data_IF_751600916547
#
_entry.id   IF_751600916547
#
_cell.length_a   1.000
_cell.length_b   1.000
_cell.length_c   1.000
_cell.angle_alpha   90.00
_cell.angle_beta   90.00
_cell.angle_gamma   90.00
#
_symmetry.space_group_name_H-M   'P 1'
#
loop_
_entity.id
_entity.type
_entity.pdbx_description
1 polymer ?
#
# COMPACT_ATOMS: atom_id res chain seq x y z
N UNK A 1 11.95 -53.10 -69.50
CA UNK A 1 10.29 -53.07 -68.76
C UNK A 1 10.91 -51.54 -67.46
N UNK A 2 10.74 -50.27 -67.96
CA UNK A 2 10.52 -49.68 -66.62
C UNK A 2 9.12 -49.59 -66.56
N UNK A 3 8.69 -49.80 -65.13
CA UNK A 3 7.86 -48.78 -64.87
C UNK A 3 7.84 -47.74 -63.44
N UNK A 4 7.68 -46.50 -63.88
CA UNK A 4 7.54 -44.90 -63.00
C UNK A 4 6.34 -45.19 -62.78
N UNK A 5 6.28 -45.02 -61.34
CA UNK A 5 5.31 -45.08 -60.28
C UNK A 5 5.30 -44.11 -59.11
N UNK A 6 5.14 -42.64 -59.94
CA UNK A 6 5.70 -41.81 -59.27
C UNK A 6 4.01 -41.47 -58.26
N UNK A 7 4.06 -41.19 -57.34
CA UNK A 7 3.61 -41.21 -55.96
C UNK A 7 3.21 -39.46 -55.59
N UNK A 8 2.42 -39.34 -55.87
CA UNK A 8 1.98 -37.26 -55.72
C UNK A 8 1.60 -37.68 -54.12
N UNK A 9 2.48 -37.21 -53.05
CA UNK A 9 2.07 -36.58 -51.59
C UNK A 9 1.54 -35.88 -51.91
N UNK A 10 -0.07 -35.35 -51.66
CA UNK A 10 -0.66 -34.32 -51.13
C UNK A 10 -0.22 -33.64 -50.11
N UNK A 11 0.39 -32.33 -49.77
CA UNK A 11 0.83 -32.23 -48.51
C UNK A 11 -0.28 -31.21 -48.25
N UNK A 12 -1.83 -31.51 -47.18
CA UNK A 12 -2.54 -30.57 -46.85
C UNK A 12 -1.68 -30.32 -46.01
N UNK A 13 -1.83 -28.58 -45.98
CA UNK A 13 -1.20 -27.78 -44.88
C UNK A 13 -2.67 -26.94 -43.99
N UNK A 14 -3.02 -27.82 -43.29
CA UNK A 14 -3.81 -26.76 -42.33
C UNK A 14 -3.14 -25.90 -41.61
N UNK A 15 -3.60 -24.64 -41.80
CA UNK A 15 -3.32 -23.66 -41.10
C UNK A 15 -4.10 -23.50 -40.12
N UNK A 16 -3.86 -23.54 -38.77
CA UNK A 16 -4.29 -23.50 -37.31
C UNK A 16 -4.47 -22.26 -37.34
N UNK A 17 -5.27 -21.15 -37.16
CA UNK A 17 -5.35 -19.90 -37.13
C UNK A 17 -5.75 -19.40 -35.90
N UNK A 18 -4.76 -19.54 -34.75
CA UNK A 18 -4.79 -19.58 -33.25
C UNK A 18 -5.14 -18.14 -33.06
N UNK A 19 -6.48 -17.61 -33.30
CA UNK A 19 -7.12 -16.73 -32.82
C UNK A 19 -6.46 -16.59 -31.08
N UNK A 20 -5.22 -15.51 -30.79
CA UNK A 20 -5.18 -15.16 -29.77
C UNK A 20 -6.28 -13.97 -29.31
N UNK A 21 -7.04 -14.59 -28.74
CA UNK A 21 -8.09 -13.34 -27.62
C UNK A 21 -7.09 -12.56 -26.58
N UNK A 22 -6.48 -11.71 -27.54
CA UNK A 22 -6.17 -10.56 -26.44
C UNK A 22 -7.35 -10.04 -25.43
N UNK A 23 -6.87 -10.58 -24.13
CA UNK A 23 -7.81 -9.82 -23.10
C UNK A 23 -7.07 -8.45 -23.06
N UNK A 24 -7.79 -7.54 -23.12
CA UNK A 24 -7.57 -6.04 -23.48
C UNK A 24 -7.83 -5.66 -22.04
N UNK A 25 -6.90 -6.13 -20.89
CA UNK A 25 -6.61 -5.40 -19.73
C UNK A 25 -7.37 -4.19 -19.35
N UNK A 26 -8.36 -4.10 -18.79
CA UNK A 26 -8.93 -2.88 -18.61
C UNK A 26 -7.64 -1.45 -17.91
N UNK A 27 -7.29 -0.33 -18.67
CA UNK A 27 -6.20 0.25 -18.64
C UNK A 27 -6.50 1.28 -17.09
N UNK A 28 -6.27 0.32 -16.27
CA UNK A 28 -6.35 0.94 -15.09
C UNK A 28 -5.87 2.62 -14.91
N UNK A 29 -6.58 3.44 -14.94
CA UNK A 29 -5.69 4.87 -14.92
C UNK A 29 -4.96 5.06 -14.02
N UNK A 30 -3.26 5.67 -14.23
CA UNK A 30 -2.85 5.57 -13.01
C UNK A 30 -2.45 6.51 -12.11
N UNK A 31 -2.53 5.62 -11.36
CA UNK A 31 -2.77 6.02 -9.39
C UNK A 31 -2.09 6.81 -9.04
N UNK A 32 -3.22 8.06 -8.75
CA UNK A 32 -2.59 9.63 -8.19
C UNK A 32 -2.46 9.69 -6.90
N UNK A 33 -0.95 10.53 -7.20
CA UNK A 33 -0.70 10.67 -5.25
C UNK A 33 -2.20 11.44 -4.79
N UNK A 34 -2.06 10.33 -3.39
CA UNK A 34 -3.54 11.17 -2.63
C UNK A 34 -3.05 12.82 -1.77
N UNK A 35 -4.01 13.74 -1.88
CA UNK A 35 -4.09 15.08 -1.35
C UNK A 35 -4.19 14.82 0.45
N UNK A 36 -3.74 15.56 0.70
CA UNK A 36 -3.85 15.67 2.32
C UNK A 36 -5.21 16.83 3.08
N UNK A 37 -5.79 17.37 1.85
CA UNK A 37 -6.63 18.51 2.52
C UNK A 37 -7.64 17.83 3.17
N UNK A 38 -8.58 16.99 3.61
CA UNK A 38 -9.15 16.47 4.36
C UNK A 38 -8.96 15.45 4.68
N UNK A 39 -8.23 15.15 6.11
CA UNK A 39 -7.59 14.71 6.60
C UNK A 39 -8.41 13.49 7.42
N UNK A 40 -9.59 13.81 7.55
CA UNK A 40 -10.84 12.89 8.34
C UNK A 40 -11.14 11.76 7.27
N UNK A 41 -11.61 12.22 5.71
CA UNK A 41 -11.83 11.34 4.47
C UNK A 41 -10.43 10.70 4.15
N UNK A 42 -9.45 11.59 4.26
CA UNK A 42 -8.08 10.35 3.87
C UNK A 42 -7.94 9.33 4.81
N UNK A 43 -8.20 9.79 6.23
CA UNK A 43 -7.66 8.70 7.46
C UNK A 43 -8.63 7.27 7.11
N UNK A 44 -10.11 7.73 6.45
CA UNK A 44 -10.91 6.36 6.55
C UNK A 44 -10.79 5.80 5.45
N UNK A 45 -10.60 6.61 4.40
CA UNK A 45 -9.68 5.64 3.09
C UNK A 45 -8.42 5.12 3.36
N UNK A 46 -7.29 5.50 3.84
CA UNK A 46 -6.01 5.14 4.21
C UNK A 46 -6.09 3.74 4.81
N UNK A 47 -7.02 3.62 5.85
CA UNK A 47 -7.55 2.45 6.61
C UNK A 47 -7.80 1.61 5.76
N UNK A 48 -8.44 2.16 4.94
CA UNK A 48 -9.44 0.37 3.74
C UNK A 48 -8.62 0.29 3.11
N UNK A 49 -7.53 0.80 2.58
CA UNK A 49 -6.19 0.43 1.86
C UNK A 49 -5.16 -0.56 2.65
N UNK A 50 -5.02 0.07 4.17
CA UNK A 50 -4.44 -1.16 4.91
C UNK A 50 -4.74 -2.88 4.73
N UNK A 51 -5.93 -2.51 4.34
CA UNK A 51 -6.79 -4.13 4.42
C UNK A 51 -6.86 -4.42 2.96
N UNK A 52 -7.19 -3.63 2.54
CA UNK A 52 -7.74 -4.42 0.62
C UNK A 52 -6.29 -4.31 -0.34
N UNK A 53 -5.07 -3.61 -0.05
CA UNK A 53 -4.15 -3.30 -0.84
C UNK A 53 -3.06 -4.76 -0.13
N UNK A 54 -2.83 -5.82 -1.05
CA UNK A 54 -2.23 -6.45 -0.70
C UNK A 54 -0.58 -6.75 -0.98
N UNK A 55 0.25 -6.67 -0.58
CA UNK A 55 1.22 -6.44 -1.05
C UNK A 55 2.37 -7.81 -1.46
N UNK A 56 3.40 -7.76 -2.24
CA UNK A 56 4.20 -8.98 -2.67
C UNK A 56 5.05 -9.00 -1.37
N UNK A 57 5.80 -9.92 -1.25
CA UNK A 57 7.53 -10.19 0.08
C UNK A 57 8.24 -8.71 -0.85
N UNK A 58 8.29 -8.27 -1.98
CA UNK A 58 9.71 -7.64 -2.06
C UNK A 58 8.72 -6.43 -1.53
N UNK A 59 7.56 -6.03 -2.35
CA UNK A 59 7.02 -4.49 -1.62
C UNK A 59 6.44 -4.52 -0.24
N UNK A 60 6.72 -5.77 0.38
CA UNK A 60 6.40 -5.88 1.91
C UNK A 60 8.08 -5.01 2.81
N UNK A 61 8.82 -5.73 2.17
CA UNK A 61 10.30 -5.53 2.18
C UNK A 61 10.71 -3.59 2.27
N UNK A 62 10.01 -3.57 0.84
CA UNK A 62 10.09 -1.75 1.00
C UNK A 62 9.13 -0.97 1.63
N UNK A 63 8.19 -1.49 2.42
CA UNK A 63 7.45 -0.92 3.35
C UNK A 63 8.12 -1.33 4.69
N UNK A 64 8.80 -2.38 5.17
CA UNK A 64 9.82 -2.62 6.22
C UNK A 64 10.76 -1.54 6.41
N UNK A 65 11.39 -1.09 5.14
CA UNK A 65 12.74 -0.34 5.12
C UNK A 65 11.96 1.16 5.07
N UNK A 66 10.76 1.57 4.19
CA UNK A 66 10.43 3.21 4.48
C UNK A 66 9.97 3.16 6.05
N UNK A 67 8.93 2.42 6.81
CA UNK A 67 8.55 2.51 7.67
C UNK A 67 9.44 2.34 8.83
N UNK A 68 10.41 1.40 8.80
CA UNK A 68 11.29 0.83 9.91
C UNK A 68 12.35 2.29 10.59
N UNK A 69 12.39 3.20 9.04
CA UNK A 69 13.54 4.20 9.91
C UNK A 69 12.78 5.22 10.46
N UNK A 70 11.22 5.11 10.62
CA UNK A 70 10.49 6.14 11.57
C UNK A 70 9.88 5.78 12.71
N UNK A 71 10.34 6.97 14.18
CA UNK A 71 9.62 6.34 15.53
C UNK A 71 8.35 6.13 15.37
N UNK A 72 7.74 5.34 15.88
CA UNK A 72 6.07 5.86 16.33
C UNK A 72 6.11 6.46 16.69
N UNK A 73 4.75 7.08 16.36
CA UNK A 73 4.52 8.60 17.06
C UNK A 73 4.18 8.49 18.46
N UNK A 74 3.47 7.34 18.62
CA UNK A 74 3.28 7.41 20.22
C UNK A 74 4.11 6.53 21.57
N UNK A 75 5.49 5.99 20.62
CA UNK A 75 6.34 5.07 21.56
C UNK A 75 7.13 4.89 21.11
N UNK A 76 8.23 5.33 21.31
CA UNK A 76 10.12 5.76 21.21
C UNK A 76 10.51 4.24 20.57
N UNK A 77 10.07 3.47 21.59
CA UNK A 77 10.48 1.91 21.69
C UNK A 77 10.47 1.05 20.56
N UNK A 78 9.55 1.70 19.32
CA UNK A 78 9.17 1.19 18.41
C UNK A 78 9.47 1.93 16.99
N UNK A 79 9.16 1.03 16.12
CA UNK A 79 8.89 2.17 14.67
C UNK A 79 7.68 2.33 14.30
N UNK A 80 7.19 2.75 13.20
CA UNK A 80 6.24 2.69 12.54
C UNK A 80 5.85 1.27 12.18
N UNK A 81 6.54 1.09 11.59
CA UNK A 81 6.62 -0.35 10.96
C UNK A 81 6.08 -1.99 12.09
N UNK A 82 6.87 -1.40 13.10
CA UNK A 82 6.34 -2.30 14.27
C UNK A 82 5.62 -1.60 15.49
N UNK A 83 4.90 -0.83 15.07
CA UNK A 83 4.10 -0.25 16.24
C UNK A 83 2.82 -1.08 16.72
N UNK A 84 2.44 -1.26 18.27
CA UNK A 84 2.34 -2.60 18.91
C UNK A 84 0.59 -2.22 18.57
N UNK A 85 0.43 -1.18 18.40
CA UNK A 85 -1.03 -0.51 18.52
C UNK A 85 -1.86 -0.20 17.04
N UNK A 86 -2.68 -1.37 16.54
CA UNK A 86 -3.26 -0.93 15.36
C UNK A 86 -4.47 0.01 15.48
N UNK A 87 -4.08 1.48 16.09
CA UNK A 87 -4.94 2.84 15.91
C UNK A 87 -5.27 3.53 14.60
N UNK A 88 -5.97 4.07 14.80
CA UNK A 88 -6.32 4.98 13.38
C UNK A 88 -5.12 5.71 12.54
N UNK A 89 -4.28 6.11 13.49
CA UNK A 89 -2.69 6.82 12.45
C UNK A 89 -2.16 5.32 12.35
N UNK A 90 -1.79 4.45 12.78
CA UNK A 90 -0.92 3.33 12.33
C UNK A 90 -1.73 2.95 11.34
N UNK A 91 -2.75 2.22 11.54
CA UNK A 91 -3.65 1.86 10.09
C UNK A 91 -3.51 2.64 8.75
N UNK A 92 -4.06 4.11 8.93
CA UNK A 92 -3.96 4.96 7.73
C UNK A 92 -2.45 5.48 7.07
N UNK A 93 -1.24 5.38 7.94
CA UNK A 93 0.18 5.23 7.68
C UNK A 93 0.15 3.83 6.64
N UNK A 94 -0.50 2.49 7.71
CA UNK A 94 0.37 1.17 6.79
C UNK A 94 -0.48 0.72 5.74
N UNK A 95 -1.70 1.51 5.40
CA UNK A 95 -2.36 1.79 4.15
C UNK A 95 -2.16 2.60 2.85
N UNK A 96 -1.38 4.04 3.29
CA UNK A 96 -1.18 4.55 2.85
C UNK A 96 0.37 4.66 1.96
N UNK A 97 0.79 3.42 2.70
CA UNK A 97 2.53 3.24 2.37
C UNK A 97 2.18 1.73 1.38
N UNK A 98 0.79 1.05 1.62
CA UNK A 98 0.92 0.41 0.31
C UNK A 98 0.25 0.68 -0.32
N UNK A 99 -0.59 1.49 -0.59
CA UNK A 99 -1.13 2.29 -1.66
C UNK A 99 -0.01 2.90 -2.54
N UNK A 100 1.25 3.46 -2.06
CA UNK A 100 2.37 4.12 -2.53
C UNK A 100 2.89 3.22 -3.53
N UNK A 101 3.44 1.84 -2.35
CA UNK A 101 4.16 0.81 -3.26
C UNK A 101 3.54 0.17 -4.06
N UNK A 102 2.39 -0.02 -4.31
CA UNK A 102 1.53 -1.33 -4.78
C UNK A 102 1.25 -0.60 -5.97
N UNK A 103 0.83 0.77 -5.84
CA UNK A 103 -0.17 1.51 -6.93
C UNK A 103 0.28 2.73 -7.60
N UNK A 104 1.43 3.40 -6.47
CA UNK A 104 2.10 4.59 -7.66
C UNK A 104 3.96 4.05 -7.68
N UNK A 105 3.99 2.99 -7.45
CA UNK A 105 5.33 2.28 -7.62
C UNK A 105 6.58 3.05 -6.99
N UNK A 106 6.16 3.66 -5.80
CA UNK A 106 7.07 4.46 -4.82
C UNK A 106 8.21 3.36 -4.29
N UNK A 107 9.42 3.62 -4.07
CA UNK A 107 10.53 2.88 -3.81
C UNK A 107 10.81 3.66 -1.95
N UNK A 108 11.04 3.25 -1.08
CA UNK A 108 11.18 3.47 0.54
C UNK A 108 11.45 4.58 0.79
N UNK A 109 12.57 5.39 -0.15
CA UNK A 109 12.71 6.72 0.24
C UNK A 109 11.46 8.13 -0.14
N UNK A 110 10.37 7.64 -0.95
CA UNK A 110 9.85 8.32 -1.47
C UNK A 110 8.55 7.64 -0.70
N UNK A 111 8.12 6.48 -0.23
CA UNK A 111 7.09 5.87 0.80
C UNK A 111 7.18 6.70 2.13
N UNK A 112 8.68 6.84 2.95
CA UNK A 112 8.63 7.67 3.96
C UNK A 112 8.21 8.89 3.78
N UNK A 113 9.06 9.87 2.53
CA UNK A 113 8.44 11.10 2.84
C UNK A 113 7.36 11.09 2.52
N UNK A 114 6.30 10.77 1.59
CA UNK A 114 4.78 10.49 1.82
C UNK A 114 4.30 10.31 3.26
N UNK A 115 4.90 9.53 3.89
CA UNK A 115 4.25 8.85 5.01
C UNK A 115 4.98 10.35 6.06
N UNK A 116 5.50 10.46 6.39
CA UNK A 116 6.22 11.80 7.28
C UNK A 116 4.89 12.99 6.98
N UNK A 117 4.78 13.28 5.31
CA UNK A 117 3.99 14.13 5.25
C UNK A 117 2.50 13.90 5.89
N UNK A 118 2.19 12.91 5.78
CA UNK A 118 0.51 12.46 6.37
C UNK A 118 0.75 12.65 8.02
N UNK A 119 1.98 12.16 8.76
CA UNK A 119 1.83 12.41 9.76
C UNK A 119 2.21 13.97 10.11
N UNK A 120 2.80 14.84 9.47
CA UNK A 120 2.46 16.42 9.50
C UNK A 120 1.28 16.37 9.52
N UNK A 121 0.26 16.64 8.28
CA UNK A 121 -0.88 17.01 8.36
C UNK A 121 -1.89 16.28 9.17
N UNK A 122 -1.53 14.87 10.11
CA UNK A 122 -2.73 14.37 10.88
C UNK A 122 -2.36 15.29 12.06
N UNK A 123 -1.06 15.59 12.44
CA UNK A 123 -0.87 16.53 13.74
C UNK A 123 0.27 17.40 12.93
N UNK A 124 0.11 18.85 12.79
CA UNK A 124 0.57 19.77 12.46
C UNK A 124 1.83 20.31 13.90
N UNK A 125 1.29 19.93 15.31
CA UNK A 125 1.86 20.09 15.92
C UNK A 125 3.04 19.22 16.74
N UNK A 126 3.23 17.89 16.00
CA UNK A 126 4.09 16.98 16.02
C UNK A 126 3.61 15.46 17.37
N UNK A 127 4.89 15.12 17.63
CA UNK A 127 4.56 13.76 18.07
C UNK A 127 5.62 13.53 19.21
N UNK A 128 5.23 13.68 20.30
CA UNK A 128 5.71 13.23 21.18
C UNK A 128 6.62 12.33 21.99
N UNK A 129 6.21 11.10 21.70
CA UNK A 129 6.54 9.63 21.31
C UNK A 129 6.76 9.18 22.90
N UNK A 130 5.53 9.18 23.64
CA UNK A 130 5.42 8.79 25.16
C UNK A 130 4.03 8.62 25.48
N UNK A 131 2.84 8.91 24.68
CA UNK A 131 1.55 8.26 24.39
C UNK A 131 1.34 7.02 24.45
N UNK A 132 2.01 5.97 24.29
CA UNK A 132 2.05 4.98 24.19
C UNK A 132 0.65 4.17 24.67
N UNK A 133 -0.62 3.14 24.33
CA UNK A 133 -1.74 2.79 25.09
C UNK A 133 -0.97 1.99 25.96
N UNK A 134 -0.02 0.87 26.02
CA UNK A 134 0.68 -0.08 26.90
C UNK A 134 1.06 0.91 27.82
N UNK A 135 2.10 1.78 27.46
CA UNK A 135 3.15 2.69 28.55
C UNK A 135 2.37 3.87 29.28
N UNK A 136 1.20 4.33 29.24
CA UNK A 136 0.11 4.80 29.99
C UNK A 136 -0.07 5.49 28.64
N UNK A 137 -0.95 5.23 27.75
CA UNK A 137 -1.71 6.45 27.21
C UNK A 137 -2.75 6.61 28.09
N UNK A 138 -3.37 8.06 28.16
CA UNK A 138 -4.22 8.51 29.27
C UNK A 138 -5.59 8.13 28.29
N UNK A 139 -5.72 8.44 27.11
CA UNK A 139 -6.82 8.10 26.18
C UNK A 139 -7.00 6.43 26.07
N UNK A 140 -8.47 6.55 25.91
CA UNK A 140 -8.96 5.52 25.62
C UNK A 140 -8.89 4.76 24.63
N UNK A 141 -8.63 3.99 23.64
CA UNK A 141 -8.24 3.46 22.67
C UNK A 141 -9.76 3.43 21.45
N UNK A 142 -10.86 3.51 21.59
CA UNK A 142 -11.98 4.18 21.24
C UNK A 142 -12.27 5.74 21.26
N UNK A 143 -11.45 6.15 21.81
CA UNK A 143 -11.24 7.92 21.82
C UNK A 143 -10.01 8.04 21.07
N UNK A 144 -9.22 7.12 20.51
CA UNK A 144 -8.08 7.29 19.71
C UNK A 144 -6.76 8.14 20.17
N UNK A 145 -6.95 7.32 21.79
CA UNK A 145 -6.26 8.09 22.83
C UNK A 145 -4.78 8.12 22.02
N UNK A 146 -4.31 6.68 21.40
CA UNK A 146 -3.09 6.47 21.11
C UNK A 146 -2.43 7.42 19.38
N UNK A 147 -1.51 7.32 18.99
CA UNK A 147 -0.57 7.88 17.98
C UNK A 147 -0.55 9.50 18.03
N UNK A 148 -1.52 10.24 19.03
CA UNK A 148 -1.40 11.39 19.19
C UNK A 148 -1.87 12.10 17.72
N UNK A 149 -2.49 11.26 17.09
CA UNK A 149 -3.43 12.15 15.88
C UNK A 149 -4.94 13.48 16.32
N UNK A 150 -4.83 14.13 15.46
CA UNK A 150 -5.79 15.35 16.01
C UNK A 150 -7.29 14.30 15.81
N UNK A 151 -8.03 14.99 17.18
CA UNK A 151 -9.39 14.42 17.19
C UNK A 151 -9.93 14.24 15.75
N UNK A 152 -10.45 15.54 15.56
CA UNK A 152 -10.88 15.79 14.15
C UNK A 152 -10.85 14.91 13.19
N UNK A 153 -9.34 14.57 13.30
CA UNK A 153 -8.71 13.72 12.05
C UNK A 153 -9.36 11.83 12.26
N UNK A 154 -9.98 11.64 13.96
CA UNK A 154 -10.33 10.31 13.89
C UNK A 154 -11.47 9.76 13.44
N UNK A 155 -11.23 8.55 12.91
CA UNK A 155 -12.73 7.80 12.26
C UNK A 155 -13.04 6.87 13.45
N UNK A 156 -14.19 6.29 13.55
CA UNK A 156 -14.97 4.98 14.36
C UNK A 156 -15.44 4.19 13.57
#
# INVERSE_FOLDING_TARGET
MTWNGRKRIAVVLTALLLASLGQAGAATEPAKRPSFDDVKARTTEFIGWSSSIRLTPEQEKTKRQALGSIPAPCCKDYSIATCCCPCNLAKSIWGLANHAIARLGYEAPQTRALTLEWMQATNPAGYTGDSCYRGGCPKRFSANGCGGMRQDAVVF
#
